data_IF_157298496394
#
_entry.id   IF_157298496394
#
_cell.length_a   1.000
_cell.length_b   1.000
_cell.length_c   1.000
_cell.angle_alpha   90.00
_cell.angle_beta   90.00
_cell.angle_gamma   90.00
#
_symmetry.space_group_name_H-M   'P 1'
#
loop_
_entity.id
_entity.type
_entity.pdbx_description
1 polymer ?
#
# COMPACT_ATOMS: atom_id res chain seq x y z
N UNK A 1 -8.96 -21.24 17.78
CA UNK A 1 -7.87 -21.94 16.70
C UNK A 1 -7.98 -20.89 15.69
N UNK A 2 -6.80 -20.31 15.42
CA UNK A 2 -6.56 -20.03 13.85
C UNK A 2 -6.86 -20.33 12.65
N UNK A 3 -7.70 -19.93 11.83
CA UNK A 3 -7.56 -20.30 10.41
C UNK A 3 -6.53 -20.04 9.08
N UNK A 4 -6.07 -20.60 9.59
CA UNK A 4 -4.11 -20.27 8.42
C UNK A 4 -5.57 -19.87 7.19
N UNK A 5 -5.60 -19.34 6.09
CA UNK A 5 -5.66 -19.34 4.87
C UNK A 5 -4.17 -19.25 3.79
N UNK A 6 -3.72 -20.38 3.36
CA UNK A 6 -2.54 -20.46 2.54
C UNK A 6 -3.32 -20.42 1.08
N UNK A 7 -2.85 -19.27 0.34
CA UNK A 7 -3.38 -19.14 -0.82
C UNK A 7 -1.72 -19.61 -1.79
N UNK A 8 -2.20 -20.61 -2.31
CA UNK A 8 -0.76 -21.49 -3.21
C UNK A 8 -0.23 -20.51 -4.53
N UNK A 9 -1.03 -19.88 -5.28
CA UNK A 9 -0.85 -19.19 -6.42
C UNK A 9 0.00 -17.87 -5.92
N UNK A 10 -0.51 -17.38 -4.90
CA UNK A 10 0.04 -16.02 -4.10
C UNK A 10 1.81 -16.21 -3.62
N UNK A 11 1.91 -17.63 -2.85
CA UNK A 11 2.91 -17.67 -2.26
C UNK A 11 3.93 -18.34 -3.67
N UNK A 12 3.54 -18.77 -4.59
CA UNK A 12 4.64 -19.15 -5.46
C UNK A 12 4.89 -17.33 -6.64
N UNK A 13 4.08 -16.83 -6.78
CA UNK A 13 4.22 -15.35 -7.10
C UNK A 13 4.95 -14.42 -6.13
N UNK A 14 4.85 -14.74 -5.08
CA UNK A 14 5.85 -14.20 -4.16
C UNK A 14 7.12 -15.13 -4.17
N UNK A 15 7.50 -16.08 -4.12
CA UNK A 15 8.63 -16.53 -4.56
C UNK A 15 9.09 -16.15 -5.79
N UNK A 16 8.44 -15.88 -7.09
CA UNK A 16 9.32 -15.73 -7.90
C UNK A 16 9.85 -14.11 -7.94
N UNK A 17 8.98 -13.44 -7.34
CA UNK A 17 9.33 -12.04 -6.67
C UNK A 17 10.54 -11.85 -6.24
N UNK A 18 10.69 -13.14 -5.03
CA UNK A 18 11.85 -12.83 -4.62
C UNK A 18 12.84 -13.08 -5.27
N UNK A 19 13.50 -14.14 -6.17
CA UNK A 19 13.85 -14.25 -7.42
C UNK A 19 14.78 -13.56 -8.02
N UNK A 20 13.56 -12.82 -8.04
CA UNK A 20 13.89 -11.64 -9.31
C UNK A 20 14.30 -10.40 -8.60
N UNK A 21 13.96 -10.25 -7.29
CA UNK A 21 15.27 -9.28 -6.27
C UNK A 21 16.10 -9.61 -6.09
N UNK A 22 16.58 -10.95 -5.67
CA UNK A 22 17.75 -11.66 -5.43
C UNK A 22 18.56 -11.45 -6.67
N UNK A 23 17.94 -11.66 -8.15
CA UNK A 23 18.99 -11.37 -9.25
C UNK A 23 19.04 -10.07 -9.36
N UNK A 24 18.45 -9.28 -8.95
CA UNK A 24 18.79 -7.40 -9.07
C UNK A 24 20.14 -6.98 -8.21
N UNK A 25 19.76 -7.29 -7.11
CA UNK A 25 20.71 -7.30 -5.92
C UNK A 25 22.28 -8.32 -6.40
N UNK A 26 22.31 -9.34 -6.64
CA UNK A 26 23.61 -9.90 -7.82
C UNK A 26 24.59 -9.38 -8.54
N UNK A 27 22.89 -8.94 -9.21
CA UNK A 27 23.74 -7.92 -10.19
C UNK A 27 24.63 -6.60 -9.73
N UNK A 28 24.13 -6.25 -8.74
CA UNK A 28 24.36 -4.95 -8.60
C UNK A 28 25.79 -5.01 -7.73
N UNK A 29 25.38 -5.94 -6.82
CA UNK A 29 27.15 -5.88 -6.02
C UNK A 29 27.79 -6.46 -6.45
N UNK A 30 27.64 -7.59 -7.61
CA UNK A 30 28.78 -7.80 -8.76
C UNK A 30 29.46 -6.70 -9.70
N UNK A 31 28.69 -5.84 -10.03
CA UNK A 31 28.94 -4.06 -10.07
C UNK A 31 29.75 -3.22 -9.48
N UNK A 32 29.17 -3.49 -8.37
CA UNK A 32 29.87 -2.36 -7.39
C UNK A 32 31.22 -3.57 -6.85
N UNK A 33 31.54 -4.68 -6.99
CA UNK A 33 32.87 -5.60 -6.01
C UNK A 33 33.72 -4.63 -7.12
N UNK A 34 34.28 -4.44 -7.76
CA UNK A 34 35.62 -3.61 -8.78
C UNK A 34 36.19 -2.42 -7.81
N UNK A 35 34.76 -1.55 -7.73
CA UNK A 35 35.07 -0.08 -7.67
C UNK A 35 35.62 0.00 -5.93
N UNK A 36 34.92 -0.97 -4.84
CA UNK A 36 35.06 -0.88 -3.74
C UNK A 36 35.83 -1.74 -3.07
N UNK A 37 36.52 -2.48 -4.23
CA UNK A 37 37.45 -3.46 -3.42
C UNK A 37 38.99 -2.29 -3.67
N UNK A 38 39.06 -2.50 -4.68
CA UNK A 38 40.32 -1.96 -5.86
C UNK A 38 40.46 -0.28 -5.73
N UNK A 39 40.23 0.21 -4.59
CA UNK A 39 40.30 1.79 -3.90
C UNK A 39 42.13 2.24 -4.59
N UNK A 40 42.34 2.97 -4.48
CA UNK A 40 43.72 3.45 -5.33
C UNK A 40 44.00 4.49 -4.04
N UNK A 41 44.96 4.38 -3.82
CA UNK A 41 45.07 5.34 -2.62
C UNK A 41 45.29 7.06 -3.18
N UNK A 42 44.70 7.91 -2.81
CA UNK A 42 45.64 9.32 -3.25
C UNK A 42 46.28 9.79 -2.86
N UNK A 43 46.92 9.66 -2.88
CA UNK A 43 48.96 9.98 -2.48
C UNK A 43 49.71 9.19 -2.43
N UNK A 44 51.18 9.15 -2.26
CA UNK A 44 52.37 8.08 -2.54
C UNK A 44 52.44 8.56 -0.72
N UNK A 45 51.77 8.64 0.30
CA UNK A 45 51.70 9.24 1.51
C UNK A 45 51.38 7.86 2.70
N UNK A 46 51.57 7.45 3.97
CA UNK A 46 51.41 6.40 4.53
C UNK A 46 50.19 6.36 4.81
N UNK A 47 49.62 7.69 4.92
CA UNK A 47 47.90 7.61 5.62
C UNK A 47 46.92 7.37 4.56
N UNK A 48 47.21 8.02 3.10
CA UNK A 48 46.55 7.26 1.76
C UNK A 48 46.97 6.26 1.51
N UNK A 49 47.70 5.51 1.72
CA UNK A 49 47.92 3.85 1.38
C UNK A 49 47.11 3.26 2.71
N UNK A 50 47.08 3.43 4.15
CA UNK A 50 46.28 2.89 4.71
C UNK A 50 44.62 3.18 4.54
N UNK A 51 44.50 4.35 4.28
CA UNK A 51 42.88 4.16 4.23
C UNK A 51 42.43 4.12 3.06
N UNK A 52 43.16 3.64 1.79
CA UNK A 52 42.85 2.77 0.96
C UNK A 52 42.94 1.58 1.05
N UNK A 53 43.53 0.75 1.49
CA UNK A 53 43.18 -0.22 2.50
C UNK A 53 42.49 -0.70 2.92
N UNK A 54 41.69 0.09 4.01
CA UNK A 54 40.99 0.04 4.75
C UNK A 54 39.54 -0.16 4.10
N UNK A 55 39.66 0.77 3.00
CA UNK A 55 38.36 0.31 2.11
C UNK A 55 38.46 -0.55 1.14
N UNK A 56 39.37 -1.03 0.96
CA UNK A 56 39.48 -2.22 -0.01
C UNK A 56 39.25 -3.52 1.46
N UNK A 57 39.38 -4.09 2.45
CA UNK A 57 38.82 -4.50 3.59
C UNK A 57 37.17 -4.29 3.62
N UNK A 58 37.02 -3.15 3.64
CA UNK A 58 35.07 -2.92 3.69
C UNK A 58 34.33 -3.32 2.84
N UNK A 59 35.04 -3.45 0.96
CA UNK A 59 34.48 -3.86 0.44
C UNK A 59 34.51 -5.63 0.17
N UNK A 60 35.58 -6.10 1.03
CA UNK A 60 35.90 -7.63 0.33
C UNK A 60 34.82 -8.21 1.69
N UNK A 61 34.51 -7.38 2.58
CA UNK A 61 33.78 -7.98 3.82
C UNK A 61 32.39 -7.77 3.48
N UNK A 62 32.06 -6.88 3.05
CA UNK A 62 30.77 -6.74 2.60
C UNK A 62 30.46 -7.79 0.98
N UNK A 63 31.56 -7.68 0.39
CA UNK A 63 31.10 -9.06 -0.83
C UNK A 63 30.81 -10.17 0.25
N UNK A 64 31.64 -10.62 1.31
CA UNK A 64 31.59 -11.65 2.20
C UNK A 64 30.08 -12.67 2.61
N UNK A 65 29.43 -10.87 3.23
CA UNK A 65 27.87 -10.98 4.04
C UNK A 65 26.89 -10.75 2.58
N UNK A 66 27.07 -10.20 1.55
CA UNK A 66 26.23 -9.92 0.63
C UNK A 66 25.84 -11.47 -0.23
N UNK A 67 26.97 -12.47 -0.39
CA UNK A 67 26.96 -13.48 -1.00
C UNK A 67 26.28 -14.51 0.38
N UNK A 68 26.57 -14.27 1.55
CA UNK A 68 25.56 -15.18 2.91
C UNK A 68 24.19 -14.59 3.14
N UNK A 69 23.98 -13.47 2.75
CA UNK A 69 22.76 -13.18 2.36
C UNK A 69 21.63 -12.98 1.70
N UNK A 70 22.47 -13.38 0.25
CA UNK A 70 22.21 -14.47 -1.22
C UNK A 70 21.88 -15.76 -0.82
N UNK A 71 22.61 -16.16 -0.60
CA UNK A 71 22.32 -17.86 0.37
C UNK A 71 20.98 -18.12 1.02
N UNK A 72 20.69 -17.00 2.27
CA UNK A 72 19.59 -17.18 3.06
C UNK A 72 18.47 -16.51 2.41
N UNK A 73 18.72 -15.87 1.31
CA UNK A 73 17.42 -15.53 0.55
C UNK A 73 16.81 -16.44 -0.39
N UNK A 74 17.92 -17.00 -1.29
CA UNK A 74 18.06 -18.34 -1.73
C UNK A 74 17.42 -19.27 -0.84
N UNK A 75 17.79 -20.11 0.33
CA UNK A 75 16.46 -20.66 0.98
C UNK A 75 15.21 -20.17 1.28
N UNK A 76 14.77 -19.03 1.58
CA UNK A 76 13.90 -18.41 1.97
C UNK A 76 12.97 -18.71 0.89
N UNK A 77 13.41 -18.30 -0.24
CA UNK A 77 12.33 -18.62 -1.80
C UNK A 77 12.01 -19.96 -2.12
N UNK A 78 12.87 -20.79 -1.77
CA UNK A 78 12.96 -22.54 -1.98
C UNK A 78 12.22 -23.11 -0.70
N UNK A 79 12.14 -22.43 0.37
CA UNK A 79 11.37 -22.99 1.42
C UNK A 79 10.02 -22.32 1.72
N UNK A 80 9.53 -20.88 0.60
CA UNK A 80 8.32 -20.50 0.20
C UNK A 80 7.66 -21.23 -0.63
N UNK A 81 8.41 -21.69 -1.81
CA UNK A 81 7.87 -22.95 -2.80
C UNK A 81 7.75 -24.07 -2.64
N UNK A 82 7.95 -24.67 -1.79
CA UNK A 82 7.90 -26.13 -1.08
C UNK A 82 6.59 -25.80 -0.46
N UNK A 83 6.24 -24.87 0.74
CA UNK A 83 5.18 -24.43 1.70
C UNK A 83 4.32 -24.53 0.43
N UNK A 84 3.85 -23.60 -0.56
CA UNK A 84 3.32 -23.48 -1.38
C UNK A 84 2.67 -24.91 -1.83
N UNK A 85 4.01 -25.74 -2.67
CA UNK A 85 3.38 -26.65 -2.71
C UNK A 85 2.42 -27.74 -1.71
N UNK A 86 3.51 -28.00 -0.82
CA UNK A 86 2.76 -28.36 0.87
C UNK A 86 1.44 -28.29 0.77
N UNK A 87 0.83 -27.32 0.62
CA UNK A 87 -0.59 -26.69 0.87
C UNK A 87 -1.24 -27.11 -0.56
N UNK A 88 -0.68 -27.07 -1.93
CA UNK A 88 -1.58 -27.06 -2.75
C UNK A 88 -2.00 -28.47 -2.61
N UNK A 89 -1.11 -29.73 -2.56
CA UNK A 89 -1.30 -30.84 -2.32
C UNK A 89 -2.05 -31.38 -1.15
N UNK A 90 -1.86 -30.51 -0.16
CA UNK A 90 -2.92 -30.76 1.03
C UNK A 90 -4.46 -30.36 0.71
N UNK A 91 -4.77 -29.34 0.18
CA UNK A 91 -5.85 -29.21 -0.99
C UNK A 91 -6.11 -30.09 -1.57
N UNK A 92 -5.19 -30.61 -2.88
CA UNK A 92 -5.92 -31.78 -3.92
C UNK A 92 -6.32 -32.73 -2.90
N UNK A 93 -5.31 -33.26 -1.63
CA UNK A 93 -5.60 -34.32 -0.90
C UNK A 93 -7.00 -34.52 0.30
N UNK A 94 -7.45 -32.74 0.59
CA UNK A 94 -8.54 -33.14 1.15
C UNK A 94 -10.42 -32.91 0.07
N UNK A 95 -9.78 -32.71 -1.31
CA UNK A 95 -10.58 -32.51 -1.86
C UNK A 95 -10.97 -34.19 -2.84
N UNK A 96 -9.84 -34.70 -3.02
CA UNK A 96 -9.99 -35.58 -3.22
C UNK A 96 -10.79 -37.06 -2.89
N UNK A 97 -11.25 -37.45 -1.40
CA UNK A 97 -11.75 -37.64 -0.33
C UNK A 97 -13.18 -37.63 -1.06
N UNK A 98 -13.62 -35.93 -1.17
CA UNK A 98 -14.98 -35.71 -1.19
C UNK A 98 -15.29 -35.95 -2.80
N UNK A 99 -14.63 -35.95 -3.77
CA UNK A 99 -15.02 -36.22 -5.06
C UNK A 99 -15.05 -37.92 -4.96
N UNK A 100 -13.94 -38.79 -3.63
CA UNK A 100 -14.50 -40.02 -3.92
C UNK A 100 -15.43 -40.41 -3.13
N UNK A 101 -16.03 -39.80 -2.24
CA UNK A 101 -17.65 -39.99 -1.38
C UNK A 101 -18.37 -39.82 -2.47
N UNK A 102 -18.45 -38.27 -2.98
CA UNK A 102 -19.36 -38.28 -4.05
C UNK A 102 -19.86 -39.03 -5.43
N UNK A 103 -18.74 -39.49 -5.81
CA UNK A 103 -18.39 -41.13 -6.86
C UNK A 103 -18.76 -41.93 -6.12
N UNK A 104 -18.85 -42.42 -4.55
CA UNK A 104 -19.26 -43.20 -3.73
C UNK A 104 -20.76 -43.50 -3.58
N UNK A 105 -20.96 -41.92 -3.34
CA UNK A 105 -22.72 -41.48 -2.69
C UNK A 105 -23.17 -42.16 -3.95
N UNK A 106 -22.81 -41.54 -5.66
CA UNK A 106 -23.82 -41.53 -6.45
C UNK A 106 -23.70 -43.20 -7.25
N UNK A 107 -22.77 -44.12 -6.45
CA UNK A 107 -22.35 -45.49 -6.96
C UNK A 107 -22.21 -46.45 -6.09
N UNK A 108 -22.55 -47.00 -4.60
CA UNK A 108 -22.65 -48.29 -3.82
C UNK A 108 -23.31 -47.86 -2.77
N UNK A 109 -23.69 -49.05 -2.21
CA UNK A 109 -24.15 -48.72 -0.73
C UNK A 109 -23.08 -48.74 0.64
N UNK A 110 -23.52 -48.27 1.40
CA UNK A 110 -22.69 -47.50 2.50
C UNK A 110 -21.84 -48.67 3.47
N UNK A 111 -20.56 -48.36 3.55
CA UNK A 111 -19.99 -48.86 4.65
C UNK A 111 -19.73 -48.36 5.97
N UNK A 112 -19.27 -49.15 6.99
CA UNK A 112 -19.83 -49.23 8.20
C UNK A 112 -18.25 -48.36 9.00
N UNK A 113 -18.91 -47.49 10.23
CA UNK A 113 -17.94 -46.78 10.85
C UNK A 113 -16.48 -47.40 11.64
N UNK A 114 -16.65 -48.82 11.54
CA UNK A 114 -15.12 -49.30 12.44
C UNK A 114 -13.78 -48.90 10.98
N UNK A 115 -13.96 -48.32 9.92
CA UNK A 115 -13.03 -48.08 9.21
C UNK A 115 -12.55 -47.16 9.34
N UNK A 116 -13.04 -45.60 10.18
CA UNK A 116 -12.62 -44.58 10.01
C UNK A 116 -11.67 -44.58 11.47
N UNK A 117 -12.16 -45.50 12.53
CA UNK A 117 -10.90 -45.53 14.13
C UNK A 117 -9.46 -46.00 13.62
N UNK A 118 -9.52 -46.90 12.72
CA UNK A 118 -8.16 -47.41 12.40
C UNK A 118 -7.48 -46.52 11.47
N UNK A 119 -7.59 -45.00 11.07
CA UNK A 119 -6.75 -44.40 10.50
C UNK A 119 -6.64 -43.33 11.53
N UNK A 120 -7.39 -42.75 13.10
CA UNK A 120 -6.87 -42.16 13.21
C UNK A 120 -5.97 -42.49 14.21
N UNK A 121 -5.95 -43.57 14.57
CA UNK A 121 -4.78 -44.24 15.83
C UNK A 121 -2.96 -44.65 15.43
N UNK A 122 -3.01 -43.96 14.16
CA UNK A 122 -1.64 -43.91 13.76
C UNK A 122 -0.57 -42.47 14.82
N UNK A 123 0.42 -43.48 15.46
CA UNK A 123 1.21 -43.27 16.42
C UNK A 123 2.10 -42.01 16.31
N UNK A 124 1.89 -41.44 14.84
CA UNK A 124 3.23 -40.27 13.96
C UNK A 124 3.13 -38.98 13.88
N UNK A 125 2.09 -38.31 14.72
CA UNK A 125 2.15 -37.22 14.73
C UNK A 125 2.30 -35.94 15.65
N UNK A 126 3.00 -36.45 16.50
CA UNK A 126 3.83 -36.37 18.14
C UNK A 126 4.98 -35.63 18.04
N UNK A 127 5.94 -35.86 17.04
CA UNK A 127 7.18 -35.72 16.63
C UNK A 127 7.83 -34.60 16.00
N UNK A 128 6.92 -34.11 14.82
CA UNK A 128 7.43 -33.37 13.89
C UNK A 128 6.99 -31.43 14.15
N UNK A 129 7.02 -30.97 14.95
CA UNK A 129 6.61 -29.36 15.34
C UNK A 129 7.09 -29.07 16.64
N UNK A 130 8.22 -28.65 16.43
CA UNK A 130 8.33 -27.48 18.01
C UNK A 130 9.58 -26.84 18.38
N UNK A 131 10.82 -27.40 17.49
CA UNK A 131 12.37 -26.28 17.43
C UNK A 131 12.51 -25.46 16.22
N UNK A 132 12.04 -24.31 16.70
CA UNK A 132 12.36 -23.21 15.65
C UNK A 132 13.54 -22.38 16.16
N UNK A 133 14.52 -22.77 15.61
CA UNK A 133 16.09 -21.92 16.67
C UNK A 133 16.14 -20.79 16.22
N UNK A 134 15.67 -20.36 15.02
CA UNK A 134 15.48 -18.65 15.29
C UNK A 134 14.17 -17.71 15.49
N UNK A 135 13.24 -18.61 16.22
CA UNK A 135 12.42 -18.31 16.76
C UNK A 135 12.60 -17.68 18.16
N UNK A 136 13.69 -19.28 19.12
CA UNK A 136 14.05 -18.95 20.18
C UNK A 136 15.65 -17.72 20.03
N UNK A 137 15.96 -17.60 19.31
CA UNK A 137 17.23 -16.26 19.17
C UNK A 137 16.21 -15.51 18.82
N UNK A 138 15.12 -15.00 17.80
CA UNK A 138 14.32 -13.95 18.08
C UNK A 138 13.94 -13.63 19.46
N UNK A 139 13.41 -14.46 20.54
CA UNK A 139 13.19 -14.50 21.37
C UNK A 139 14.04 -13.43 22.24
N UNK A 140 15.42 -13.95 22.34
CA UNK A 140 16.24 -13.89 23.42
C UNK A 140 16.84 -12.36 23.05
N UNK A 141 16.90 -11.87 21.18
CA UNK A 141 17.50 -11.00 21.10
C UNK A 141 16.36 -9.47 21.31
N UNK A 142 15.09 -10.50 21.46
CA UNK A 142 13.93 -8.85 21.88
C UNK A 142 13.37 -9.61 23.42
N UNK A 143 14.00 -10.09 24.26
CA UNK A 143 13.49 -10.35 25.78
C UNK A 143 14.10 -9.02 26.37
N UNK A 144 15.35 -8.60 26.17
CA UNK A 144 15.44 -7.09 27.13
C UNK A 144 14.49 -5.88 26.51
N UNK A 145 14.37 -5.76 25.26
CA UNK A 145 13.41 -4.68 24.77
C UNK A 145 12.16 -5.03 25.19
N UNK A 146 11.36 -6.15 24.87
CA UNK A 146 10.16 -6.09 25.75
C UNK A 146 10.26 -5.95 26.96
N UNK A 147 11.25 -6.17 27.69
CA UNK A 147 10.91 -6.14 29.18
C UNK A 147 11.25 -4.55 29.24
N UNK A 148 11.87 -3.73 28.88
CA UNK A 148 12.15 -2.40 29.35
C UNK A 148 11.28 -1.13 28.12
N UNK A 149 10.94 -1.80 27.32
CA UNK A 149 9.87 -1.07 25.93
C UNK A 149 8.59 -1.72 26.17
N UNK A 150 8.32 -2.40 26.41
CA UNK A 150 7.32 -3.58 25.80
C UNK A 150 7.13 -3.94 24.79
N UNK A 151 7.82 -3.71 23.58
CA UNK A 151 7.90 -3.69 22.23
C UNK A 151 9.37 -4.50 21.89
N UNK A 152 9.15 -5.29 20.57
CA UNK A 152 10.47 -6.16 20.20
C UNK A 152 11.52 -5.03 19.96
N UNK A 153 12.52 -5.50 19.82
CA UNK A 153 13.54 -4.92 19.29
C UNK A 153 14.07 -4.83 17.29
N UNK A 154 13.23 -6.42 17.28
CA UNK A 154 12.97 -7.04 15.53
C UNK A 154 11.90 -7.75 15.63
N UNK A 155 11.24 -7.43 14.45
CA UNK A 155 9.80 -8.40 14.29
C UNK A 155 9.03 -7.31 13.95
N UNK A 156 8.07 -7.40 12.68
CA UNK A 156 7.11 -7.34 12.50
C UNK A 156 5.74 -7.04 13.25
N UNK A 157 4.81 -6.24 13.46
CA UNK A 157 3.61 -5.82 14.35
C UNK A 157 2.61 -6.91 14.14
N UNK A 158 1.83 -7.36 15.13
CA UNK A 158 1.05 -8.16 15.00
C UNK A 158 -0.33 -7.82 14.20
N UNK A 159 -1.03 -8.48 13.13
CA UNK A 159 -1.79 -7.82 12.67
C UNK A 159 -3.29 -7.43 13.54
N UNK A 160 -3.51 -6.70 13.30
CA UNK A 160 -5.26 -6.37 14.04
C UNK A 160 -6.28 -8.02 13.51
N UNK A 161 -7.10 -8.24 14.81
CA UNK A 161 -8.00 -9.56 14.27
C UNK A 161 -9.09 -9.54 12.78
N UNK A 162 -9.03 -10.01 11.89
CA UNK A 162 -10.37 -9.64 10.75
C UNK A 162 -11.33 -9.56 11.39
N UNK A 163 -12.56 -8.61 10.66
CA UNK A 163 -13.80 -8.66 11.16
C UNK A 163 -13.92 -7.98 12.86
N UNK A 164 -12.88 -7.23 13.16
CA UNK A 164 -13.17 -6.99 14.45
C UNK A 164 -12.58 -5.12 14.48
N UNK A 165 -12.20 -4.71 13.53
CA UNK A 165 -11.51 -3.22 13.33
C UNK A 165 -10.90 -3.17 14.46
N UNK A 166 -9.85 -4.23 14.87
CA UNK A 166 -8.51 -4.24 15.57
C UNK A 166 -7.37 -3.69 14.90
N UNK A 167 -6.36 -2.63 15.68
CA UNK A 167 -5.63 -1.85 15.27
C UNK A 167 -4.66 -2.94 14.66
N UNK A 168 -3.95 -2.73 13.74
CA UNK A 168 -2.25 -2.93 13.69
C UNK A 168 -1.42 -2.77 14.96
N UNK A 169 -0.77 -3.84 15.78
CA UNK A 169 0.82 -3.39 16.58
C UNK A 169 1.69 -3.25 15.97
N UNK A 170 2.47 -2.25 16.59
CA UNK A 170 3.77 -1.38 15.74
C UNK A 170 4.51 -2.30 15.62
N UNK A 171 5.72 -2.17 14.82
CA UNK A 171 6.78 -3.10 14.08
C UNK A 171 8.15 -3.07 15.01
N UNK A 172 8.80 -3.60 14.98
CA UNK A 172 9.97 -3.39 16.16
C UNK A 172 10.52 -2.21 16.19
N UNK A 173 11.36 -1.57 17.24
CA UNK A 173 12.29 -0.51 17.50
C UNK A 173 13.29 -0.24 16.49
N UNK A 174 14.11 -1.06 15.97
CA UNK A 174 15.01 -1.31 15.11
C UNK A 174 14.61 -1.98 13.59
N UNK A 175 14.00 -2.74 13.42
CA UNK A 175 13.65 -3.40 11.99
C UNK A 175 12.50 -3.85 12.38
N UNK A 176 11.41 -3.57 12.04
CA UNK A 176 10.60 -4.70 11.41
C UNK A 176 9.01 -3.44 11.02
N UNK A 177 8.01 -3.94 9.84
CA UNK A 177 7.44 -3.51 9.51
C UNK A 177 5.93 -3.54 10.64
N UNK A 178 4.66 -2.46 10.45
CA UNK A 178 3.83 -2.48 11.12
C UNK A 178 2.61 -3.71 10.77
N UNK A 179 2.01 -3.96 11.85
CA UNK A 179 0.79 -4.79 11.72
C UNK A 179 -0.09 -4.34 10.86
N UNK A 180 -0.92 -4.58 9.70
CA UNK A 180 -2.26 -4.54 9.29
C UNK A 180 -3.09 -4.32 10.61
N UNK A 181 -3.98 -3.67 10.04
CA UNK A 181 -5.49 -3.37 10.44
C UNK A 181 -6.41 -3.91 10.46
N UNK A 182 -7.00 -4.89 11.13
CA UNK A 182 -8.21 -5.95 10.70
C UNK A 182 -9.44 -5.31 10.50
N UNK A 183 -9.74 -6.13 9.45
CA UNK A 183 -11.26 -5.37 8.87
C UNK A 183 -12.49 -5.20 9.68
N UNK A 184 -13.22 -3.98 9.65
CA UNK A 184 -14.22 -4.10 10.75
C UNK A 184 -15.12 -5.13 10.57
N UNK A 185 -16.18 -5.27 12.08
CA UNK A 185 -17.23 -6.28 11.89
C UNK A 185 -18.07 -5.41 11.39
N UNK A 186 -19.46 -5.95 10.58
CA UNK A 186 -20.89 -5.20 10.48
C UNK A 186 -20.55 -3.60 11.08
N UNK A 187 -20.98 -2.83 10.33
CA UNK A 187 -20.94 -1.42 10.95
C UNK A 187 -19.57 -0.66 11.94
N UNK A 188 -18.59 -1.42 11.87
CA UNK A 188 -17.43 -1.22 12.43
C UNK A 188 -16.00 -0.60 11.56
N UNK A 189 -15.65 0.72 12.18
CA UNK A 189 -14.56 1.25 11.06
C UNK A 189 -13.37 -0.24 10.96
N UNK A 190 -12.40 -0.19 9.97
CA UNK A 190 -11.31 -0.72 9.51
C UNK A 190 -10.26 -0.10 10.86
N UNK A 191 -9.29 -1.17 11.50
CA UNK A 191 -8.75 -1.29 12.28
C UNK A 191 -7.07 -0.51 11.72
N UNK A 192 -6.40 0.78 12.67
CA UNK A 192 -5.65 1.79 12.08
C UNK A 192 -4.87 0.34 11.42
N UNK A 193 -3.81 0.78 10.64
CA UNK A 193 -2.13 -0.08 10.55
C UNK A 193 -0.77 0.24 11.37
N UNK A 194 -0.42 -0.66 11.75
CA UNK A 194 0.50 -0.43 13.08
C UNK A 194 2.08 0.62 12.45
N UNK A 195 2.38 1.42 12.90
CA UNK A 195 3.88 1.79 12.52
C UNK A 195 4.71 1.11 12.90
N UNK A 196 5.68 1.79 11.80
CA UNK A 196 7.21 1.10 11.78
C UNK A 196 7.80 1.62 13.05
N UNK A 197 8.71 1.14 12.86
CA UNK A 197 10.60 1.62 13.94
C UNK A 197 11.56 2.44 13.32
N UNK A 198 12.71 2.19 13.30
CA UNK A 198 13.44 2.58 12.63
C UNK A 198 13.54 2.34 11.36
N UNK A 199 13.37 0.96 11.14
CA UNK A 199 13.57 1.16 9.29
C UNK A 199 12.20 -0.24 9.63
N UNK A 200 11.21 -0.19 8.93
CA UNK A 200 10.27 -0.92 7.88
C UNK A 200 8.84 0.33 7.55
N UNK A 201 8.13 -0.40 6.87
CA UNK A 201 6.94 0.22 6.56
C UNK A 201 5.62 0.45 7.31
N UNK A 202 4.94 1.31 7.25
CA UNK A 202 3.46 1.24 8.26
C UNK A 202 2.82 -0.06 7.83
N UNK A 203 1.97 -0.68 8.23
CA UNK A 203 1.09 -1.15 7.93
C UNK A 203 0.24 -0.76 7.63
N UNK A 204 -0.61 -1.88 6.51
CA UNK A 204 -2.28 -1.66 5.75
C UNK A 204 -3.09 -0.99 6.87
N UNK A 205 -4.13 -0.22 6.46
CA UNK A 205 -5.56 0.18 7.15
C UNK A 205 -6.42 -1.19 7.03
N UNK A 206 -7.49 -1.90 7.99
CA UNK A 206 -8.42 -2.47 7.55
C UNK A 206 -9.33 -1.84 7.36
N UNK A 207 -9.86 -2.69 5.96
CA UNK A 207 -11.27 -2.40 5.61
C UNK A 207 -12.42 -2.47 6.87
N UNK A 208 -13.22 -1.01 6.10
CA UNK A 208 -14.93 -1.26 7.22
C UNK A 208 -15.44 -2.19 6.64
N UNK A 209 -16.22 -2.29 7.99
CA UNK A 209 -17.01 -3.35 7.70
C UNK A 209 -18.15 -3.14 7.26
N UNK A 210 -18.77 -4.27 6.47
CA UNK A 210 -19.92 -4.21 5.47
C UNK A 210 -21.36 -4.07 6.49
N UNK A 211 -22.47 -3.43 6.47
CA UNK A 211 -23.65 -3.34 7.12
C UNK A 211 -24.60 -3.21 6.50
N UNK A 212 -26.12 -4.27 7.03
CA UNK A 212 -27.36 -3.70 6.66
C UNK A 212 -27.66 -2.66 7.50
N UNK A 213 -27.98 -1.46 7.25
CA UNK A 213 -28.60 -0.22 7.73
C UNK A 213 -27.50 1.06 7.73
N UNK A 214 -27.94 2.05 8.49
CA UNK A 214 -27.30 3.66 8.15
C UNK A 214 -26.02 4.03 8.61
N UNK A 215 -25.12 3.13 9.12
CA UNK A 215 -23.92 3.16 9.63
C UNK A 215 -22.75 2.13 9.48
N UNK A 216 -22.24 2.42 7.98
CA UNK A 216 -20.82 1.49 7.60
C UNK A 216 -19.64 2.08 8.44
N UNK A 217 -18.58 0.87 7.85
CA UNK A 217 -17.49 0.95 8.34
C UNK A 217 -16.64 1.81 7.65
N UNK A 218 -15.96 3.13 7.94
CA UNK A 218 -15.13 3.93 6.84
C UNK A 218 -13.61 2.70 7.32
N UNK A 219 -12.58 2.89 6.08
CA UNK A 219 -11.73 2.05 6.15
C UNK A 219 -10.52 2.86 7.27
N UNK A 220 -9.46 2.03 7.84
CA UNK A 220 -8.70 2.35 8.48
C UNK A 220 -7.45 3.18 8.11
N UNK A 221 -6.73 4.08 9.08
CA UNK A 221 -5.73 4.40 8.50
C UNK A 221 -4.47 3.96 8.04
N UNK A 222 -3.80 3.91 6.78
CA UNK A 222 -2.37 3.13 6.87
C UNK A 222 -1.74 3.83 8.03
N UNK A 223 -0.48 2.78 8.85
CA UNK A 223 0.47 3.37 9.60
C UNK A 223 1.67 3.67 8.92
N UNK A 224 2.09 4.41 10.26
CA UNK A 224 3.59 5.33 9.58
C UNK A 224 4.46 4.53 9.08
N UNK A 225 5.53 5.06 8.19
CA UNK A 225 6.82 4.31 8.10
C UNK A 225 8.33 4.27 8.83
N UNK A 226 8.98 3.70 8.44
CA UNK A 226 10.16 4.07 9.83
C UNK A 226 10.81 5.37 9.58
N UNK A 227 11.54 5.49 10.62
CA UNK A 227 12.08 7.17 11.44
C UNK A 227 13.77 7.18 9.95
N UNK A 228 13.91 5.94 9.40
CA UNK A 228 15.15 6.00 9.02
C UNK A 228 15.01 5.43 7.55
N UNK A 229 14.05 4.59 7.16
CA UNK A 229 13.91 4.15 6.21
C UNK A 229 12.15 3.41 5.97
N UNK A 230 11.48 3.44 5.34
CA UNK A 230 10.26 3.47 5.43
C UNK A 230 9.29 3.91 4.42
N UNK A 231 8.52 3.17 3.72
CA UNK A 231 7.07 3.56 3.44
C UNK A 231 5.73 3.96 4.29
N UNK A 232 5.06 4.90 3.88
CA UNK A 232 3.76 4.45 4.70
C UNK A 232 2.61 3.41 4.11
N UNK A 233 2.10 2.82 5.33
CA UNK A 233 1.07 1.88 5.04
C UNK A 233 -0.01 2.32 3.72
N UNK A 234 -0.70 1.72 2.66
CA UNK A 234 -1.99 1.74 2.45
C UNK A 234 -2.99 2.31 3.48
N UNK A 235 -3.83 3.44 3.37
CA UNK A 235 -5.49 3.35 4.03
C UNK A 235 -6.44 2.12 3.48
N UNK A 236 -7.02 1.88 4.96
CA UNK A 236 -8.32 0.28 4.17
C UNK A 236 -9.52 1.27 2.62
N UNK A 237 -10.02 -0.08 2.34
CA UNK A 237 -11.24 0.37 2.28
C UNK A 237 -12.02 0.85 2.45
N UNK A 238 -13.36 1.66 1.92
CA UNK A 238 -14.61 2.19 3.04
C UNK A 238 -15.56 0.76 3.13
N UNK A 239 -16.08 0.68 3.55
CA UNK A 239 -17.20 0.23 3.95
C UNK A 239 -18.44 0.02 3.04
N UNK A 240 -18.97 -0.99 2.54
CA UNK A 240 -20.13 -0.80 1.14
C UNK A 240 -21.89 -0.28 1.95
N UNK A 241 -22.29 0.58 1.87
CA UNK A 241 -23.67 0.49 2.09
C UNK A 241 -24.84 -0.38 1.85
N UNK A 242 -25.36 -0.78 2.31
CA UNK A 242 -26.63 -1.38 1.74
C UNK A 242 -27.98 -0.28 1.79
N UNK A 243 -27.82 0.45 2.73
CA UNK A 243 -28.75 1.87 3.03
C UNK A 243 -28.10 2.89 3.51
N UNK A 244 -27.95 3.92 3.18
CA UNK A 244 -27.17 4.92 4.19
C UNK A 244 -25.91 5.17 3.11
N UNK A 245 -25.30 6.43 3.85
CA UNK A 245 -24.15 6.88 3.06
C UNK A 245 -22.71 6.05 3.48
N UNK A 246 -22.24 5.17 2.48
CA UNK A 246 -20.81 4.31 2.53
C UNK A 246 -19.92 4.49 2.92
N UNK A 247 -18.80 3.91 3.94
CA UNK A 247 -18.27 4.59 4.76
C UNK A 247 -17.14 5.01 3.38
N UNK A 248 -16.53 5.75 4.17
CA UNK A 248 -15.08 6.62 3.39
C UNK A 248 -13.98 5.58 3.67
N UNK A 249 -12.79 5.82 2.43
CA UNK A 249 -11.81 5.18 2.49
C UNK A 249 -10.73 5.81 3.62
N UNK A 250 -10.17 5.14 4.16
CA UNK A 250 -8.85 5.10 5.03
C UNK A 250 -8.15 6.51 4.11
N UNK A 251 -7.42 7.54 5.12
CA UNK A 251 -6.09 7.60 4.71
C UNK A 251 -4.91 6.89 4.45
N UNK A 252 -3.75 7.13 3.59
CA UNK A 252 -2.82 6.58 3.93
C UNK A 252 -2.03 7.32 4.37
N UNK A 253 -0.74 6.46 5.24
CA UNK A 253 -0.18 6.25 6.38
C UNK A 253 1.45 7.53 5.69
N UNK A 254 1.91 8.05 6.43
CA UNK A 254 3.03 8.82 6.23
C UNK A 254 3.96 8.27 6.09
N UNK A 255 5.49 8.11 5.35
CA UNK A 255 6.65 8.11 5.31
C UNK A 255 7.43 9.02 6.24
N UNK A 256 7.41 8.98 7.76
CA UNK A 256 7.76 10.00 8.55
C UNK A 256 9.22 10.59 8.54
N UNK A 257 10.21 9.15 8.08
CA UNK A 257 11.65 9.24 8.29
C UNK A 257 12.04 9.91 6.79
N UNK A 258 13.60 9.77 7.27
CA UNK A 258 14.27 10.09 6.10
C UNK A 258 13.80 9.85 4.64
N UNK A 259 13.62 8.43 4.33
CA UNK A 259 13.45 7.98 3.46
C UNK A 259 12.45 6.98 3.38
N UNK A 260 11.41 7.09 1.94
CA UNK A 260 10.25 6.61 1.94
C UNK A 260 8.78 6.90 1.06
N UNK A 261 8.12 6.55 0.80
CA UNK A 261 6.76 6.95 0.13
C UNK A 261 5.40 7.12 0.62
N UNK A 262 4.83 7.93 0.70
CA UNK A 262 3.47 7.97 1.57
C UNK A 262 3.09 7.04 1.02
N UNK A 263 2.23 6.59 2.10
CA UNK A 263 1.16 5.50 1.55
C UNK A 263 -0.05 5.97 0.59
N UNK A 264 -1.13 4.50 -0.37
CA UNK A 264 -1.64 5.28 -0.77
C UNK A 264 -3.21 5.23 -0.52
N UNK A 265 -4.13 6.49 -0.47
CA UNK A 265 -5.61 6.50 0.14
C UNK A 265 -6.09 4.93 -0.18
N UNK A 266 -6.84 4.82 0.59
CA UNK A 266 -8.28 3.83 0.40
C UNK A 266 -9.33 4.56 -0.35
N UNK A 267 -9.96 3.45 -1.03
CA UNK A 267 -11.09 3.63 -1.91
C UNK A 267 -12.21 3.51 -0.76
N UNK A 268 -12.97 4.52 -1.61
CA UNK A 268 -14.51 4.86 -1.19
C UNK A 268 -15.72 3.77 -1.16
N UNK A 269 -16.13 3.22 -0.08
CA UNK A 269 -17.58 2.13 -0.18
C UNK A 269 -18.55 2.67 -1.11
N UNK A 270 -19.40 1.84 -1.90
CA UNK A 270 -20.48 1.98 -2.51
C UNK A 270 -21.98 1.70 -2.10
N UNK A 271 -22.50 3.29 -2.43
CA UNK A 271 -24.07 2.70 -1.99
C UNK A 271 -25.11 1.81 -2.90
N UNK A 272 -26.10 1.25 -2.53
CA UNK A 272 -26.78 0.54 -3.07
C UNK A 272 -28.25 0.54 -3.44
N UNK A 273 -28.64 1.55 -2.47
CA UNK A 273 -30.31 1.66 -2.24
C UNK A 273 -30.49 2.74 -1.07
N UNK A 274 -31.42 4.23 -1.70
CA UNK A 274 -31.75 5.03 -1.37
C UNK A 274 -33.47 5.27 -1.10
N UNK A 275 -33.95 5.68 -0.10
CA UNK A 275 -34.68 6.18 0.12
C UNK A 275 -34.91 7.94 1.24
N UNK A 276 -33.39 8.01 1.14
CA UNK A 276 -33.22 9.26 1.47
C UNK A 276 -31.62 9.77 0.96
N UNK A 277 -31.30 11.05 0.88
CA UNK A 277 -29.87 11.28 0.51
C UNK A 277 -29.20 10.60 1.06
N UNK A 278 -28.58 10.12 -0.22
CA UNK A 278 -27.24 9.08 -0.10
C UNK A 278 -26.12 9.37 -0.66
N UNK A 279 -24.84 8.84 -0.56
CA UNK A 279 -23.68 9.06 -1.30
C UNK A 279 -23.02 7.93 -1.16
N UNK A 280 -22.08 7.91 -2.03
CA UNK A 280 -20.78 6.67 -2.20
C UNK A 280 -19.50 7.53 -1.43
N UNK A 281 -18.95 6.33 -0.93
CA UNK A 281 -18.11 7.22 0.12
C UNK A 281 -16.98 7.94 -0.23
N UNK A 282 -16.53 8.74 0.38
CA UNK A 282 -15.32 9.64 -0.12
C UNK A 282 -13.96 8.70 -0.18
N UNK A 283 -12.94 8.79 -1.29
CA UNK A 283 -11.59 8.24 -1.07
C UNK A 283 -10.73 9.15 -0.14
N UNK A 284 -9.97 8.21 0.50
CA UNK A 284 -8.74 8.30 1.45
C UNK A 284 -8.39 9.24 0.75
N UNK A 285 -7.49 10.44 1.71
CA UNK A 285 -5.92 10.99 1.20
C UNK A 285 -5.15 10.27 1.15
N UNK A 286 -3.84 10.25 0.15
CA UNK A 286 -2.52 9.68 0.14
C UNK A 286 -1.79 10.06 1.30
N UNK A 287 -0.94 9.58 1.99
CA UNK A 287 0.45 10.03 2.67
C UNK A 287 1.32 10.83 1.98
N UNK A 288 1.85 11.67 3.22
CA UNK A 288 3.01 12.31 2.52
C UNK A 288 4.41 11.21 2.45
N UNK A 289 5.82 12.17 1.45
CA UNK A 289 6.32 11.28 1.38
C UNK A 289 7.80 11.78 2.75
N UNK A 290 8.89 10.96 2.63
CA UNK A 290 9.71 10.95 3.67
C UNK A 290 10.36 12.57 3.40
N UNK A 291 11.23 12.33 4.67
CA UNK A 291 11.87 13.81 4.92
C UNK A 291 13.25 14.32 3.62
N UNK A 292 13.73 13.78 3.09
CA UNK A 292 14.80 13.91 2.10
C UNK A 292 14.15 13.48 1.32
N UNK A 293 13.97 11.99 0.85
CA UNK A 293 13.57 11.72 -0.30
C UNK A 293 12.20 10.69 -0.74
N UNK A 294 11.07 11.50 -1.03
CA UNK A 294 9.76 10.31 -1.32
C UNK A 294 8.60 10.90 -2.04
N UNK A 295 8.25 10.40 -2.73
CA UNK A 295 7.13 10.62 -3.18
C UNK A 295 5.82 10.76 -2.62
N UNK A 296 4.83 11.72 -2.34
CA UNK A 296 3.49 11.44 -2.12
C UNK A 296 2.91 10.67 -2.61
N UNK A 297 1.98 9.79 -1.38
CA UNK A 297 1.18 8.91 -1.74
C UNK A 297 -0.09 9.20 -2.77
N UNK A 298 -0.86 8.10 -3.40
CA UNK A 298 -1.90 8.84 -4.51
C UNK A 298 -3.03 8.62 -3.56
N UNK A 299 -4.22 9.81 -4.18
CA UNK A 299 -5.44 9.81 -3.16
C UNK A 299 -6.63 8.21 -3.60
N UNK A 300 -7.20 8.13 -2.87
CA UNK A 300 -7.64 6.68 -3.38
C UNK A 300 -9.43 7.42 -4.39
N UNK A 301 -9.97 6.37 -4.99
CA UNK A 301 -11.34 6.75 -5.47
C UNK A 301 -12.32 7.40 -4.83
N UNK A 302 -13.02 7.74 -5.23
CA UNK A 302 -14.67 7.85 -4.36
C UNK A 302 -15.07 6.71 -4.72
N UNK A 303 -16.12 6.56 -3.69
CA UNK A 303 -17.07 5.41 -4.00
C UNK A 303 -18.32 5.10 -5.00
N UNK A 304 -18.91 4.75 -5.79
CA UNK A 304 -20.08 4.91 -6.47
C UNK A 304 -21.26 5.07 -5.68
N UNK A 305 -21.95 5.87 -6.04
CA UNK A 305 -23.67 5.96 -5.45
C UNK A 305 -24.58 5.05 -7.19
N UNK A 306 -25.37 4.13 -6.05
CA UNK A 306 -26.60 3.73 -7.05
C UNK A 306 -27.45 4.02 -7.05
N UNK A 307 -28.21 4.12 -8.20
CA UNK A 307 -29.60 4.12 -7.75
C UNK A 307 -29.81 5.87 -7.75
N UNK A 308 -30.10 6.85 -6.92
CA UNK A 308 -30.91 7.73 -6.72
C UNK A 308 -29.12 8.20 -5.92
N UNK A 309 -28.36 7.58 -5.76
CA UNK A 309 -27.81 8.56 -4.89
C UNK A 309 -26.57 8.84 -5.30
N UNK A 310 -25.68 9.63 -4.79
CA UNK A 310 -24.25 10.61 -5.60
C UNK A 310 -23.29 9.88 -5.36
N UNK A 311 -22.13 10.10 -6.39
CA UNK A 311 -20.93 9.41 -5.60
C UNK A 311 -20.31 10.37 -4.52
N UNK A 312 -19.28 9.48 -4.51
CA UNK A 312 -17.94 9.81 -3.48
C UNK A 312 -16.98 10.64 -4.06
N UNK A 313 -16.91 11.77 -3.28
CA UNK A 313 -15.75 12.60 -4.08
C UNK A 313 -14.34 11.47 -4.25
N UNK A 314 -13.33 11.92 -4.70
CA UNK A 314 -12.07 11.21 -4.82
C UNK A 314 -11.00 11.82 -3.58
N UNK A 315 -9.71 11.02 -3.18
CA UNK A 315 -9.38 11.71 -2.09
C UNK A 315 -7.93 12.27 -2.90
N UNK A 316 -7.22 13.34 -2.03
CA UNK A 316 -6.15 14.31 -2.29
C UNK A 316 -5.44 12.50 -2.35
N UNK A 317 -4.10 13.81 -3.03
CA UNK A 317 -2.96 13.19 -3.05
C UNK A 317 -1.76 13.67 -2.41
N UNK A 318 -1.20 12.91 -1.90
CA UNK A 318 0.19 13.08 -0.68
C UNK A 318 1.12 14.17 -1.24
N UNK A 319 1.44 14.64 -0.15
CA UNK A 319 2.55 16.06 -0.29
C UNK A 319 4.58 15.36 -0.19
N UNK A 320 5.06 15.48 -1.03
CA UNK A 320 6.73 15.54 -0.98
C UNK A 320 7.16 16.24 -0.09
N UNK A 321 8.41 16.09 0.54
CA UNK A 321 9.04 17.00 1.39
C UNK A 321 10.52 18.00 0.59
N UNK A 322 11.70 16.90 0.33
CA UNK A 322 12.66 17.85 0.05
C UNK A 322 12.80 17.62 -1.37
N UNK A 323 13.37 16.12 -1.76
CA UNK A 323 12.85 15.93 -3.05
C UNK A 323 11.89 14.67 -3.25
N UNK A 324 11.07 14.85 -4.53
CA UNK A 324 9.88 13.91 -4.48
C UNK A 324 8.58 15.08 -5.30
N UNK A 325 8.18 13.65 -6.03
CA UNK A 325 6.83 14.11 -6.46
C UNK A 325 5.13 14.14 -5.61
N UNK A 326 4.70 15.24 -5.68
CA UNK A 326 3.37 15.40 -5.12
C UNK A 326 2.55 13.91 -5.75
N UNK A 327 1.43 13.10 -4.95
CA UNK A 327 0.81 11.77 -5.55
C UNK A 327 -0.33 12.51 -6.17
N UNK A 328 -1.15 11.62 -7.11
CA UNK A 328 -1.88 11.87 -8.10
C UNK A 328 -3.05 12.01 -6.94
N UNK A 329 -4.24 12.83 -7.34
CA UNK A 329 -5.52 12.90 -6.61
C UNK A 329 -6.24 11.67 -7.23
N UNK A 330 -7.45 11.27 -5.90
CA UNK A 330 -8.37 10.01 -6.53
C UNK A 330 -9.32 10.58 -7.47
N UNK A 331 -9.62 9.67 -8.39
CA UNK A 331 -11.33 9.96 -9.41
C UNK A 331 -11.98 9.91 -8.29
N UNK A 332 -13.34 10.66 -9.04
CA UNK A 332 -14.56 11.17 -8.23
C UNK A 332 -15.46 9.66 -9.06
N UNK A 333 -16.19 9.34 -8.14
CA UNK A 333 -17.03 8.20 -7.95
C UNK A 333 -18.50 8.66 -9.18
N UNK A 334 -18.47 7.65 -9.39
CA UNK A 334 -19.83 7.31 -10.59
C UNK A 334 -20.99 7.30 -9.66
N UNK A 335 -22.14 8.15 -10.33
CA UNK A 335 -23.26 7.77 -10.01
C UNK A 335 -24.35 7.72 -11.06
N UNK A 336 -25.71 6.61 -10.62
CA UNK A 336 -26.66 6.58 -11.71
C UNK A 336 -27.24 7.76 -11.79
N UNK A 337 -28.50 7.97 -10.99
CA UNK A 337 -29.07 9.33 -11.21
C UNK A 337 -28.89 10.03 -10.16
N UNK A 338 -27.76 10.41 -9.12
CA UNK A 338 -27.45 11.21 -8.37
C UNK A 338 -26.21 11.58 -9.35
N UNK A 339 -25.68 13.16 -8.49
CA UNK A 339 -24.61 13.94 -8.77
C UNK A 339 -23.36 12.71 -8.79
N UNK A 340 -22.43 12.82 -9.85
CA UNK A 340 -21.15 12.14 -9.51
C UNK A 340 -19.97 12.97 -8.61
N UNK A 341 -19.41 12.44 -8.26
CA UNK A 341 -18.30 12.87 -6.87
C UNK A 341 -16.99 13.46 -7.68
N UNK A 342 -16.45 14.70 -7.17
CA UNK A 342 -15.67 15.08 -7.92
C UNK A 342 -14.31 15.06 -7.65
N UNK A 343 -13.53 15.10 -8.84
CA UNK A 343 -12.04 14.41 -8.60
C UNK A 343 -11.32 15.31 -7.49
N UNK A 344 -10.29 14.37 -6.79
CA UNK A 344 -9.14 14.78 -5.52
C UNK A 344 -7.97 15.58 -6.52
N UNK A 345 -7.79 16.49 -5.56
CA UNK A 345 -6.71 16.97 -5.83
C UNK A 345 -4.93 16.62 -5.58
N UNK A 346 -4.76 16.58 -6.68
CA UNK A 346 -3.09 16.32 -6.56
C UNK A 346 -2.47 16.66 -5.56
N UNK A 347 -1.15 16.10 -5.04
CA UNK A 347 -0.34 16.72 -3.65
C UNK A 347 0.67 17.43 -4.53
N UNK A 348 1.51 18.53 -3.36
CA UNK A 348 2.55 19.38 -3.70
C UNK A 348 3.96 18.47 -3.90
N UNK A 349 4.54 18.96 -4.78
CA UNK A 349 6.28 18.42 -4.95
C UNK A 349 6.71 19.18 -3.86
N UNK A 350 7.54 18.20 -3.65
CA UNK A 350 8.86 18.53 -2.55
C UNK A 350 10.06 19.87 -3.10
N UNK A 351 10.66 20.27 -2.29
CA UNK A 351 11.08 21.64 -2.66
C UNK A 351 11.69 21.29 -3.82
N UNK A 352 12.56 20.31 -4.37
CA UNK A 352 12.33 19.39 -5.99
C UNK A 352 11.87 18.52 -5.94
N UNK A 353 10.72 18.91 -6.96
CA UNK A 353 10.08 17.72 -7.54
C UNK A 353 8.44 18.59 -7.87
N UNK A 354 7.75 17.36 -9.09
CA UNK A 354 6.45 18.20 -9.20
C UNK A 354 5.47 17.79 -8.41
N UNK A 355 4.83 18.66 -8.96
CA UNK A 355 3.19 18.03 -8.21
C UNK A 355 2.55 17.29 -8.78
N UNK A 356 1.48 16.33 -7.96
CA UNK A 356 0.74 15.65 -8.31
C UNK A 356 -0.56 15.81 -9.16
N UNK A 357 -1.18 15.27 -10.32
CA UNK A 357 -2.10 15.41 -11.00
C UNK A 357 -3.26 15.87 -10.18
N UNK A 358 -4.39 16.19 -10.39
CA UNK A 358 -6.14 16.23 -10.04
C UNK A 358 -6.65 14.59 -10.33
N UNK A 359 -7.33 14.10 -9.65
CA UNK A 359 -8.21 13.25 -10.64
C UNK A 359 -9.21 13.83 -11.20
N UNK A 360 -9.63 12.79 -11.79
CA UNK A 360 -11.36 13.35 -12.86
C UNK A 360 -12.13 12.89 -12.03
N UNK A 361 -12.94 13.74 -12.40
CA UNK A 361 -14.22 14.17 -11.83
C UNK A 361 -15.32 12.76 -12.20
N UNK A 362 -16.19 12.09 -11.66
CA UNK A 362 -16.92 10.93 -11.90
C UNK A 362 -18.05 11.18 -12.85
N UNK A 363 -18.28 10.07 -13.80
CA UNK A 363 -19.56 9.82 -14.60
C UNK A 363 -20.97 10.09 -13.86
N UNK A 364 -22.17 10.98 -14.09
CA UNK A 364 -23.53 10.20 -14.16
C UNK A 364 -23.95 10.42 -14.96
N UNK A 365 -25.33 9.19 -15.19
CA UNK A 365 -26.34 8.73 -16.17
C UNK A 365 -27.64 10.56 -16.27
N UNK A 366 -27.66 10.37 -15.07
CA UNK A 366 -28.97 11.67 -14.89
C UNK A 366 -28.80 12.55 -13.91
N UNK A 367 -27.23 12.78 -13.44
CA UNK A 367 -27.24 13.60 -12.37
C UNK A 367 -26.32 14.37 -13.15
N UNK A 368 -25.30 15.19 -12.00
CA UNK A 368 -24.39 16.63 -12.55
C UNK A 368 -23.51 15.75 -12.59
N UNK A 369 -22.60 16.22 -13.42
CA UNK A 369 -20.87 15.44 -13.80
C UNK A 369 -20.41 16.01 -12.57
N UNK A 370 -19.23 14.80 -12.35
CA UNK A 370 -18.37 15.19 -11.27
C UNK A 370 -17.47 16.48 -11.48
N UNK A 371 -16.75 17.47 -11.00
CA UNK A 371 -16.04 18.25 -11.59
C UNK A 371 -14.37 17.68 -11.76
N UNK A 372 -13.65 18.56 -11.88
CA UNK A 372 -12.19 17.76 -11.92
C UNK A 372 -11.43 18.07 -11.27
N UNK A 373 -10.60 17.63 -10.07
CA UNK A 373 -9.53 18.04 -9.22
C UNK A 373 -8.30 19.03 -9.72
N UNK A 374 -7.97 19.54 -8.72
CA UNK A 374 -6.84 20.68 -8.78
C UNK A 374 -5.41 20.07 -9.02
N UNK A 375 -4.83 20.40 -9.80
CA UNK A 375 -3.15 19.84 -10.01
C UNK A 375 -2.50 20.79 -8.84
N UNK A 376 -1.55 19.60 -8.31
CA UNK A 376 -0.43 20.18 -6.92
C UNK A 376 0.51 21.10 -7.64
N UNK A 377 0.66 21.61 -6.90
CA UNK A 377 2.04 22.99 -7.03
C UNK A 377 3.55 21.99 -7.20
N UNK A 378 3.81 22.77 -7.70
CA UNK A 378 5.14 22.28 -7.98
C UNK A 378 6.10 22.48 -6.83
N UNK A 379 7.46 22.26 -7.22
CA UNK A 379 8.14 22.23 -6.13
C UNK A 379 9.36 23.65 -6.25
N UNK A 380 9.53 24.47 -5.01
CA UNK A 380 10.03 25.56 -4.66
C UNK A 380 10.99 25.52 -6.04
N UNK A 381 12.22 25.03 -5.88
CA UNK A 381 13.26 25.60 -6.70
C UNK A 381 13.36 25.07 -8.01
N UNK A 382 12.75 23.05 -8.32
CA UNK A 382 12.84 22.47 -9.51
C UNK A 382 11.68 21.96 -9.18
N UNK A 383 10.20 21.93 -10.48
CA UNK A 383 9.38 21.10 -10.27
C UNK A 383 8.40 21.76 -11.38
N UNK A 384 7.46 20.62 -11.85
CA UNK A 384 6.42 21.20 -12.57
C UNK A 384 5.11 21.25 -11.86
N UNK A 385 4.14 22.37 -11.96
CA UNK A 385 3.06 21.82 -11.70
C UNK A 385 2.48 20.61 -11.99
N UNK A 386 1.41 20.12 -11.29
CA UNK A 386 0.56 18.86 -12.03
C UNK A 386 -0.90 19.53 -12.68
N UNK A 387 -1.16 18.44 -13.14
CA UNK A 387 -1.92 18.94 -14.53
C UNK A 387 -3.42 18.22 -13.48
N UNK A 388 -4.53 19.73 -14.21
CA UNK A 388 -6.12 19.43 -13.31
C UNK A 388 -6.58 17.99 -14.23
N UNK A 389 -7.42 17.62 -13.45
CA UNK A 389 -8.35 16.51 -13.72
C UNK A 389 -9.24 17.22 -14.95
N UNK A 390 -10.24 16.42 -15.17
CA UNK A 390 -10.76 16.09 -16.71
C UNK A 390 -12.14 16.05 -15.91
N UNK A 391 -13.29 17.07 -16.12
CA UNK A 391 -14.45 16.95 -15.57
C UNK A 391 -15.13 15.45 -16.10
N UNK A 392 -15.71 14.97 -15.44
CA UNK A 392 -16.76 13.74 -15.59
C UNK A 392 -17.40 14.49 -16.48
N UNK A 393 -18.70 13.15 -17.14
CA UNK A 393 -19.62 12.91 -17.97
C UNK A 393 -20.88 13.12 -17.47
N UNK A 394 -22.23 13.77 -17.79
CA UNK A 394 -23.36 14.21 -16.87
C UNK A 394 -24.39 14.73 -17.57
N UNK A 395 -25.73 14.83 -17.30
CA UNK A 395 -26.74 15.72 -17.39
C UNK A 395 -26.04 17.04 -17.47
N UNK A 396 -25.84 17.40 -16.48
CA UNK A 396 -25.30 18.68 -16.28
C UNK A 396 -23.70 18.63 -16.31
N UNK A 397 -23.06 19.76 -17.03
CA UNK A 397 -21.98 19.39 -17.26
C UNK A 397 -21.31 19.78 -15.86
N UNK A 398 -19.73 19.72 -15.78
CA UNK A 398 -18.80 19.81 -14.92
C UNK A 398 -17.60 20.84 -15.61
N UNK A 399 -16.97 21.85 -14.05
CA UNK A 399 -15.86 22.46 -14.73
C UNK A 399 -14.76 21.36 -14.43
N UNK A 400 -13.23 21.65 -15.48
CA UNK A 400 -12.35 21.06 -15.44
C UNK A 400 -11.23 21.16 -14.21
N UNK A 401 -10.35 20.58 -14.32
CA UNK A 401 -9.91 20.92 -12.91
C UNK A 401 -8.70 22.31 -13.02
N UNK A 402 -8.53 22.96 -12.41
CA UNK A 402 -7.06 23.84 -12.61
C UNK A 402 -5.70 23.31 -12.22
N UNK A 403 -5.13 23.48 -13.32
CA UNK A 403 -3.66 22.94 -13.33
C UNK A 403 -2.46 23.23 -12.14
N UNK A 404 -1.66 23.24 -11.53
CA UNK A 404 -1.09 23.49 -10.43
C UNK A 404 0.38 24.07 -11.22
N UNK A 405 0.66 24.96 -10.32
CA UNK A 405 1.31 26.26 -10.34
C UNK A 405 2.77 25.82 -10.15
N UNK A 406 3.86 25.97 -11.49
CA UNK A 406 5.27 25.75 -10.62
C UNK A 406 5.68 26.99 -9.58
N UNK A 407 7.03 27.09 -9.26
CA UNK A 407 7.67 27.96 -8.10
C UNK A 407 8.78 29.02 -9.21
N UNK A 408 9.88 28.22 -8.93
CA UNK A 408 11.21 28.97 -9.29
C UNK A 408 11.58 28.40 -10.98
N UNK A 409 11.99 27.21 -11.06
CA UNK A 409 12.35 26.40 -12.48
C UNK A 409 10.97 25.22 -12.57
N UNK A 410 10.18 25.37 -13.97
CA UNK A 410 9.17 24.23 -13.66
C UNK A 410 7.95 24.89 -14.71
N UNK A 411 7.35 24.16 -15.57
CA UNK A 411 5.91 24.41 -16.34
C UNK A 411 4.97 24.76 -15.19
N UNK A 412 4.24 24.78 -15.26
CA UNK A 412 2.60 25.15 -14.94
C UNK A 412 1.95 23.89 -15.66
N UNK A 413 1.20 23.18 -15.08
CA UNK A 413 0.52 22.22 -15.45
C UNK A 413 -1.28 22.36 -15.98
N UNK A 414 -0.85 21.89 -17.24
CA UNK A 414 -1.82 22.05 -17.76
C UNK A 414 -3.86 22.05 -17.17
N UNK A 415 -4.54 22.96 -17.27
CA UNK A 415 -5.81 22.61 -16.95
C UNK A 415 -6.80 21.74 -17.57
N UNK A 416 -7.47 20.93 -16.77
CA UNK A 416 -8.66 19.70 -17.13
C UNK A 416 -9.79 20.11 -17.93
N UNK A 417 -10.33 19.35 -18.95
CA UNK A 417 -11.10 19.82 -19.75
C UNK A 417 -12.32 19.65 -18.78
N UNK A 418 -13.29 20.84 -19.71
CA UNK A 418 -14.50 20.68 -18.69
C UNK A 418 -15.61 20.25 -19.40
N UNK A 419 -17.00 19.65 -19.15
CA UNK A 419 -18.01 19.62 -20.02
C UNK A 419 -19.26 19.73 -20.23
N UNK A 420 -20.18 19.40 -20.81
CA UNK A 420 -21.37 19.99 -21.35
C UNK A 420 -21.39 21.23 -20.64
N UNK A 421 -21.18 22.91 -21.78
CA UNK A 421 -21.84 24.25 -21.49
C UNK A 421 -21.20 24.71 -20.08
N UNK A 422 -19.99 24.22 -19.73
CA UNK A 422 -19.13 24.39 -18.74
C UNK A 422 -17.82 24.57 -18.86
N UNK A 423 -17.01 25.42 -18.54
CA UNK A 423 -15.47 25.89 -18.78
C UNK A 423 -14.41 24.95 -18.21
N UNK A 424 -12.84 24.71 -19.12
CA UNK A 424 -11.91 23.66 -18.58
C UNK A 424 -11.24 24.26 -18.07
N UNK A 425 -10.80 24.12 -16.75
CA UNK A 425 -9.64 24.53 -16.09
C UNK A 425 -8.76 25.13 -16.74
N UNK A 426 -7.96 26.17 -15.57
CA UNK A 426 -7.38 27.19 -15.91
C UNK A 426 -5.59 26.65 -15.94
N UNK A 427 -4.99 26.83 -16.82
CA UNK A 427 -3.40 26.50 -16.85
C UNK A 427 -2.85 26.88 -15.97
N UNK A 428 -1.78 26.52 -14.56
CA UNK A 428 -1.32 26.88 -13.87
C UNK A 428 -0.04 27.58 -14.41
N UNK A 429 0.67 28.57 -13.39
CA UNK A 429 1.36 29.20 -13.99
C UNK A 429 3.02 28.86 -13.92
N UNK A 430 3.87 29.01 -15.18
CA UNK A 430 5.22 28.49 -15.26
C UNK A 430 6.06 29.20 -14.23
N UNK A 431 7.41 28.51 -13.73
CA UNK A 431 8.23 29.10 -12.67
C UNK A 431 8.91 30.76 -13.67
N UNK A 432 9.30 31.19 -12.31
CA UNK A 432 9.81 32.95 -12.02
C UNK A 432 11.10 32.93 -12.97
N UNK A 433 11.53 32.03 -12.77
CA UNK A 433 12.71 31.91 -13.74
C UNK A 433 12.73 31.46 -15.05
N UNK A 434 12.45 30.41 -15.11
CA UNK A 434 12.09 29.26 -16.35
C UNK A 434 11.04 28.34 -16.16
N UNK A 435 9.81 28.45 -16.91
CA UNK A 435 8.68 27.49 -17.46
C UNK A 435 8.12 28.02 -18.38
N UNK A 436 6.90 27.23 -18.72
CA UNK A 436 5.95 27.88 -19.55
C UNK A 436 4.60 28.28 -18.93
N UNK A 437 3.70 28.34 -18.79
CA UNK A 437 2.40 28.49 -17.98
C UNK A 437 1.35 27.28 -18.98
N UNK A 438 0.85 26.53 -18.12
CA UNK A 438 -0.05 25.33 -18.65
C UNK A 438 -0.88 25.56 -19.69
N UNK A 439 -1.55 24.83 -20.60
CA UNK A 439 -2.68 25.48 -21.34
C UNK A 439 -3.96 25.41 -20.87
N UNK A 440 -4.85 26.22 -20.67
CA UNK A 440 -6.35 25.93 -20.63
C UNK A 440 -6.68 24.58 -20.95
N UNK A 441 -7.73 24.32 -20.45
CA UNK A 441 -8.68 22.90 -20.80
C UNK A 441 -9.36 23.17 -21.42
#
# INVERSE_FOLDING_TARGET
MATVLAIPDFMMSAAADLDNIASAVSAADAVAAAPTMEVAAAAADQVSTAVAALFGRYGTDYQRFSAQAEAFHRQFAQALTASAASYASTEAANVVPLQSLLTLATGLPIPSLASLESLLSAPNLATLQGFSPVQDLLGLINAPALTFFGRPLVGDGANGLPLSGQDGGPGGILWGNGGNGGSGAPGQNGGAGGSAGLIGNGGIGGAGGVQLGSSVGTGGTGGTGGLLWGNGGAGGLGGLATTGVAGGGGTGGDAIGLFGTGGAGGFGGTSLTGLTTVHGGQGGAGGSGGLLYGPGGIGGDGGAGVLLDDGGTGGAGGGARLWGTGGPGGVGGAAAAGNAGAGGAGGTGGVIGAGGDGGDGGLSVTGAAGSGGHGGSGGLFYGDGGNGGTAGTGLTGADGGDGGSAVLIGNGGNGGTGSIGKPGGNGGRGGLLFGATGTHG
#
